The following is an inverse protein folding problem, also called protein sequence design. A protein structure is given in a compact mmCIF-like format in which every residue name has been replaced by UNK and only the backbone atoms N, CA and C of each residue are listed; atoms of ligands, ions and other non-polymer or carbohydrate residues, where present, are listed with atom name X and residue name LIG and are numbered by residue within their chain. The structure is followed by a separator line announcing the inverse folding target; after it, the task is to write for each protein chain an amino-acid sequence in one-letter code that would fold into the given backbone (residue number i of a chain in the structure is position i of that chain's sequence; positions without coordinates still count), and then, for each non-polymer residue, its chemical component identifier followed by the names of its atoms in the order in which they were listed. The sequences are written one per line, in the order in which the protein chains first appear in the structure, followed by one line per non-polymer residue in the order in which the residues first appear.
data_IF_950394183099
#
_entry.id   IF_950394183099
#
_cell.length_a   1.000
_cell.length_b   1.000
_cell.length_c   1.000
_cell.angle_alpha   90.00
_cell.angle_beta   90.00
_cell.angle_gamma   90.00
#
_symmetry.space_group_name_H-M   'P 1'
#
loop_
_entity.id
_entity.type
_entity.pdbx_description
1 polymer ?
#
# COMPACT_ATOMS: atom_id res chain seq x y z
N UNK A 1 38.39 -2.12 -18.17
CA UNK A 1 37.45 -3.04 -17.70
C UNK A 1 37.01 -2.58 -16.36
N UNK A 2 35.78 -1.35 -16.55
CA UNK A 2 35.11 -0.98 -15.30
C UNK A 2 34.63 -2.08 -14.62
N UNK A 3 34.57 -2.47 -13.49
CA UNK A 3 34.03 -3.08 -12.19
C UNK A 3 32.94 -3.45 -12.62
N UNK A 4 31.71 -4.15 -13.02
CA UNK A 4 30.30 -3.63 -12.29
C UNK A 4 30.15 -4.38 -10.86
N UNK A 5 29.83 -3.45 -10.14
CA UNK A 5 29.66 -3.59 -8.77
C UNK A 5 27.74 -3.53 -8.97
N UNK A 6 27.92 -5.11 -8.35
CA UNK A 6 26.20 -6.10 -8.34
C UNK A 6 26.12 -5.42 -6.74
N UNK A 7 25.37 -4.51 -6.79
CA UNK A 7 24.19 -4.34 -5.40
C UNK A 7 23.20 -5.37 -5.71
N UNK A 8 23.37 -6.52 -5.59
CA UNK A 8 22.46 -7.15 -5.11
C UNK A 8 22.33 -7.29 -3.24
N UNK A 9 21.87 -6.27 -3.20
CA UNK A 9 21.07 -6.46 -1.89
C UNK A 9 19.88 -7.37 -1.51
N UNK A 10 20.47 -8.29 -0.22
CA UNK A 10 19.13 -9.23 0.11
C UNK A 10 18.15 -8.32 0.32
N UNK A 11 16.86 -9.07 -0.55
CA UNK A 11 15.54 -8.81 -0.12
C UNK A 11 14.71 -9.17 1.03
N UNK A 12 15.82 -9.99 1.72
CA UNK A 12 15.29 -11.25 2.24
C UNK A 12 14.26 -10.64 3.32
N UNK A 13 14.36 -9.53 3.94
CA UNK A 13 13.59 -9.25 5.09
C UNK A 13 12.75 -7.77 5.42
N UNK A 14 12.13 -7.31 4.02
CA UNK A 14 11.59 -6.05 3.90
C UNK A 14 10.11 -6.73 4.61
N UNK A 15 9.71 -6.23 5.61
CA UNK A 15 8.33 -6.35 5.67
C UNK A 15 7.45 -5.39 5.84
N UNK A 16 5.89 -5.64 5.38
CA UNK A 16 5.20 -4.44 4.71
C UNK A 16 5.28 -3.31 5.87
N UNK A 17 5.13 -3.06 6.65
CA UNK A 17 5.27 -1.87 7.77
C UNK A 17 6.53 -1.22 7.39
N UNK A 18 7.90 -1.80 6.99
CA UNK A 18 8.84 -1.22 6.91
C UNK A 18 9.32 -1.12 5.27
N UNK A 19 8.33 -0.98 4.70
CA UNK A 19 8.37 -0.54 3.31
C UNK A 19 7.99 0.51 2.61
N UNK A 20 9.14 0.97 1.59
CA UNK A 20 8.58 2.29 1.76
C UNK A 20 8.67 2.29 -0.09
N UNK A 21 7.59 2.75 -0.68
CA UNK A 21 7.40 3.04 -2.38
C UNK A 21 7.43 4.40 -3.01
N UNK A 22 7.39 4.67 -4.30
CA UNK A 22 7.81 5.57 -4.79
C UNK A 22 6.48 5.30 -6.19
N UNK A 23 5.92 6.04 -6.67
CA UNK A 23 4.87 5.89 -7.91
C UNK A 23 6.11 6.21 -9.43
N UNK A 24 5.71 4.83 -10.09
CA UNK A 24 6.55 5.50 -11.39
C UNK A 24 7.29 6.25 -12.15
N UNK A 25 5.84 6.29 -12.14
CA UNK A 25 6.25 8.20 -13.32
C UNK A 25 5.57 9.12 -12.54
N UNK A 26 5.83 9.24 -10.95
CA UNK A 26 6.03 10.51 -10.19
C UNK A 26 6.41 10.45 -8.71
N UNK A 27 7.92 10.42 -8.81
CA UNK A 27 8.50 10.04 -7.53
C UNK A 27 8.18 11.08 -6.11
N UNK A 28 7.70 12.16 -6.48
CA UNK A 28 6.83 13.28 -4.78
C UNK A 28 5.60 12.23 -4.91
N UNK A 29 4.86 11.37 -5.42
CA UNK A 29 3.86 10.88 -4.88
C UNK A 29 4.76 9.37 -4.10
N UNK A 30 4.22 8.87 -3.07
CA UNK A 30 4.81 8.03 -2.46
C UNK A 30 4.14 7.58 -1.15
N UNK A 31 4.49 5.75 -1.28
CA UNK A 31 3.43 5.03 -0.70
C UNK A 31 4.26 4.40 0.83
N UNK A 32 3.40 3.99 1.81
CA UNK A 32 4.24 3.12 2.61
C UNK A 32 3.03 2.64 3.65
N UNK A 33 3.30 1.64 4.08
CA UNK A 33 2.23 0.81 5.12
C UNK A 33 2.14 1.60 7.35
N UNK A 34 1.34 1.60 7.56
CA UNK A 34 1.22 1.77 8.97
C UNK A 34 0.45 0.98 9.61
N UNK A 35 1.48 0.51 10.85
CA UNK A 35 0.58 -0.78 11.65
C UNK A 35 -0.47 0.44 12.24
N UNK A 36 -1.71 -0.69 12.18
CA UNK A 36 -2.61 0.10 12.81
C UNK A 36 -3.35 -0.79 13.78
N UNK A 37 -4.26 -0.71 14.67
CA UNK A 37 -5.46 -1.98 15.37
C UNK A 37 -6.35 -2.14 14.29
N UNK A 38 -6.47 -3.44 13.49
CA UNK A 38 -7.14 -3.78 13.07
C UNK A 38 -8.42 -4.94 13.31
N UNK A 39 -9.82 -5.00 13.55
CA UNK A 39 -10.61 -5.84 14.02
C UNK A 39 -10.45 -7.26 13.56
N UNK A 40 -11.14 -8.08 13.64
CA UNK A 40 -11.07 -9.10 12.98
C UNK A 40 -11.75 -9.04 11.50
N UNK A 41 -12.54 -7.92 11.76
CA UNK A 41 -12.92 -7.15 9.71
C UNK A 41 -12.19 -6.76 8.93
N UNK A 42 -10.78 -6.33 9.82
CA UNK A 42 -9.72 -6.46 8.80
C UNK A 42 -8.57 -6.46 9.23
N UNK A 43 -8.41 -7.96 8.94
CA UNK A 43 -7.11 -8.95 9.53
C UNK A 43 -5.83 -8.36 9.32
N UNK A 44 -5.33 -7.24 8.29
CA UNK A 44 -4.48 -7.09 7.73
C UNK A 44 -3.56 -6.50 8.71
N UNK A 45 -3.63 -5.42 9.91
CA UNK A 45 -3.30 -4.69 10.80
C UNK A 45 -1.99 -3.87 10.21
N UNK A 46 -2.30 -3.26 9.46
CA UNK A 46 -2.00 -2.30 8.44
C UNK A 46 -2.98 -1.24 7.53
N UNK A 47 -2.55 -0.18 7.71
CA UNK A 47 -2.81 0.46 6.41
C UNK A 47 -2.04 1.45 5.32
N UNK A 48 -2.54 1.36 4.35
CA UNK A 48 -1.61 1.97 3.29
C UNK A 48 -1.48 3.47 3.21
N UNK A 49 -0.41 4.51 3.37
CA UNK A 49 -0.53 5.64 3.26
C UNK A 49 -0.17 5.66 1.68
N UNK A 50 -0.73 6.58 0.87
CA UNK A 50 -0.32 7.28 -0.14
C UNK A 50 -0.15 8.77 -0.01
N UNK A 51 1.02 9.49 -0.24
CA UNK A 51 1.56 10.56 0.54
C UNK A 51 1.97 11.25 -0.98
N UNK A 52 1.16 12.24 -0.95
CA UNK A 52 1.83 13.38 -2.28
C UNK A 52 2.12 15.00 -1.68
N UNK A 53 3.74 14.48 -2.15
CA UNK A 53 4.95 16.10 -1.34
C UNK A 53 4.03 16.80 -1.71
N UNK A 54 3.58 17.32 -3.12
CA UNK A 54 3.34 18.63 -3.45
C UNK A 54 2.04 19.60 -2.98
N UNK A 55 1.35 18.40 -1.88
CA UNK A 55 0.18 19.09 -1.91
C UNK A 55 0.46 19.15 -0.01
N UNK A 56 1.25 18.10 -0.17
CA UNK A 56 1.09 17.68 1.58
C UNK A 56 0.68 16.74 2.04
N UNK A 57 -0.73 16.35 1.23
CA UNK A 57 -1.95 15.18 1.80
C UNK A 57 -1.47 14.06 2.10
N UNK A 58 -1.78 13.38 2.72
CA UNK A 58 -2.09 11.57 2.72
C UNK A 58 -3.12 10.97 3.06
N UNK A 59 -3.37 10.03 1.95
CA UNK A 59 -4.74 9.36 1.64
C UNK A 59 -4.84 7.88 2.54
N UNK A 60 -5.58 8.04 3.25
CA UNK A 60 -5.53 6.55 3.67
C UNK A 60 -6.56 5.35 3.31
N UNK A 61 -5.99 4.38 3.81
CA UNK A 61 -6.81 3.09 3.14
C UNK A 61 -6.18 1.27 3.51
N UNK A 62 -7.15 0.84 3.83
CA UNK A 62 -7.22 -1.00 4.58
C UNK A 62 -7.63 -1.55 3.03
N UNK A 63 -6.45 -2.81 3.57
CA UNK A 63 -6.15 -3.65 2.95
C UNK A 63 -6.95 -4.54 3.27
N UNK A 64 -7.72 -5.16 2.10
CA UNK A 64 -9.21 -6.56 2.48
C UNK A 64 -8.83 -7.56 1.03
N UNK A 65 -9.46 -8.66 1.10
CA UNK A 65 -9.78 -9.57 0.37
C UNK A 65 -10.64 -9.93 0.23
N UNK A 66 -11.08 -9.55 -1.39
CA UNK A 66 -12.62 -9.61 -1.94
C UNK A 66 -12.88 -11.09 -1.47
N UNK A 67 -14.35 -11.47 -1.55
CA UNK A 67 -14.82 -13.36 -1.03
C UNK A 67 -14.77 -13.97 -2.34
N UNK A 68 -15.52 -14.19 -3.32
CA UNK A 68 -15.45 -14.98 -3.64
C UNK A 68 -14.95 -14.90 -4.90
N UNK A 69 -14.63 -13.61 -5.33
CA UNK A 69 -13.99 -13.44 -6.76
C UNK A 69 -12.66 -13.15 -6.22
N UNK A 70 -11.53 -13.61 -5.52
CA UNK A 70 -10.54 -13.68 -5.25
C UNK A 70 -9.68 -12.27 -5.18
N UNK A 71 -10.56 -11.35 -5.40
CA UNK A 71 -9.76 -9.97 -5.85
C UNK A 71 -9.18 -9.43 -4.54
N UNK A 72 -8.06 -8.30 -4.88
CA UNK A 72 -7.64 -7.94 -3.64
C UNK A 72 -7.58 -6.53 -3.66
N UNK A 73 -8.27 -5.70 -2.32
CA UNK A 73 -8.59 -4.39 -2.86
C UNK A 73 -8.28 -3.78 -1.32
N UNK A 74 -8.52 -2.29 -1.49
CA UNK A 74 -8.28 -1.24 -0.51
C UNK A 74 -9.33 -0.38 -0.37
N UNK A 75 -9.62 -0.06 0.71
CA UNK A 75 -11.12 0.35 1.08
C UNK A 75 -10.43 1.77 1.67
N UNK A 76 -10.74 3.07 1.69
CA UNK A 76 -10.57 4.30 1.95
C UNK A 76 -10.81 4.51 3.14
N UNK A 77 -10.11 5.41 3.83
CA UNK A 77 -10.77 5.36 5.48
C UNK A 77 -10.67 6.69 5.84
N UNK A 78 -10.68 7.35 7.17
CA UNK A 78 -10.08 8.36 7.56
C UNK A 78 -8.73 8.68 7.82
N UNK A 79 -8.34 9.74 8.49
CA UNK A 79 -7.14 10.00 8.58
C UNK A 79 -6.59 8.86 10.37
N UNK A 80 -6.14 7.62 10.20
CA UNK A 80 -5.68 6.56 11.07
C UNK A 80 -4.66 7.23 11.96
N UNK A 81 -4.13 8.46 11.84
CA UNK A 81 -3.31 9.08 13.40
C UNK A 81 -4.10 9.89 13.90
N UNK A 82 -5.75 9.90 13.42
CA UNK A 82 -6.03 10.95 14.31
C UNK A 82 -6.67 10.13 15.97
N UNK A 83 -6.89 10.78 17.27
CA UNK A 83 -6.84 9.78 18.28
C UNK A 83 -8.42 9.66 18.39
N UNK A 84 -8.30 8.24 18.40
CA UNK A 84 -9.83 7.39 19.01
C UNK A 84 -9.86 6.86 17.47
N UNK A 85 -9.03 7.04 16.36
CA UNK A 85 -10.05 6.11 15.68
C UNK A 85 -10.08 4.94 15.09
N UNK A 86 -10.71 4.53 14.37
CA UNK A 86 -11.62 2.88 14.61
C UNK A 86 -11.58 2.60 13.02
N UNK A 87 -11.25 1.74 12.76
CA UNK A 87 -11.76 0.82 11.18
C UNK A 87 -12.97 0.88 11.07
N UNK A 88 -13.31 1.97 9.57
CA UNK A 88 -14.72 1.83 9.43
C UNK A 88 -15.35 0.34 9.31
N UNK A 89 -16.82 0.13 9.27
CA UNK A 89 -17.88 -0.91 9.60
C UNK A 89 -17.35 -1.75 7.75
N UNK A 90 -17.16 -2.96 7.67
CA UNK A 90 -16.76 -3.27 6.33
C UNK A 90 -18.51 -3.29 5.45
N UNK A 91 -19.52 -2.92 5.93
CA UNK A 91 -20.87 -2.96 5.41
C UNK A 91 -21.56 -1.38 5.17
N UNK A 92 -20.51 -0.48 5.45
CA UNK A 92 -20.40 0.88 6.14
C UNK A 92 -19.49 2.15 6.22
N UNK A 93 -20.34 3.24 7.08
CA UNK A 93 -19.70 4.38 7.80
C UNK A 93 -18.49 4.81 6.30
N UNK A 94 -17.72 6.23 7.09
CA UNK A 94 -16.62 6.78 5.85
C UNK A 94 -15.69 6.38 5.27
N UNK A 95 -16.10 6.03 3.59
CA UNK A 95 -15.05 5.84 2.75
C UNK A 95 -14.94 6.96 1.69
N UNK A 96 -14.53 8.20 2.30
CA UNK A 96 -14.30 9.09 1.24
C UNK A 96 -13.93 9.35 -0.18
N UNK A 97 -13.14 8.31 -0.11
CA UNK A 97 -12.84 8.13 -1.83
C UNK A 97 -13.26 6.54 -2.34
N UNK A 98 -13.62 5.74 -1.35
CA UNK A 98 -14.64 4.60 -1.98
C UNK A 98 -13.45 3.41 -1.90
N UNK A 99 -13.67 2.25 -2.72
CA UNK A 99 -12.59 1.36 -2.70
C UNK A 99 -11.84 1.17 -4.12
N UNK A 100 -10.32 0.04 -4.10
CA UNK A 100 -9.76 0.36 -5.25
C UNK A 100 -8.81 -0.80 -5.22
N UNK A 101 -9.25 -1.85 -6.32
CA UNK A 101 -8.51 -3.11 -6.64
C UNK A 101 -7.23 -2.88 -5.93
N UNK A 102 -6.18 -3.90 -5.76
CA UNK A 102 -4.95 -3.95 -5.52
C UNK A 102 -4.34 -5.21 -6.07
N UNK A 103 -3.00 -5.28 -6.61
CA UNK A 103 -2.27 -6.29 -7.32
C UNK A 103 -0.75 -5.88 -6.79
N UNK A 104 -0.55 -6.73 -5.79
CA UNK A 104 1.08 -6.86 -5.25
C UNK A 104 1.69 -8.17 -6.27
N UNK A 105 2.85 -7.84 -6.43
CA UNK A 105 3.85 -8.69 -7.17
C UNK A 105 4.99 -8.67 -6.20
N UNK A 106 5.87 -9.79 -6.59
CA UNK A 106 7.54 -10.26 -5.98
C UNK A 106 8.21 -9.37 -7.15
N UNK A 107 9.55 -9.29 -7.05
CA UNK A 107 10.74 -8.69 -7.71
C UNK A 107 10.62 -9.41 -8.85
N UNK A 108 10.02 -10.83 -8.98
CA UNK A 108 10.15 -11.64 -10.31
C UNK A 108 9.00 -11.28 -11.06
N UNK A 109 7.58 -10.64 -10.62
CA UNK A 109 6.28 -10.11 -10.76
C UNK A 109 5.47 -11.69 -10.96
N UNK A 110 5.66 -12.13 -9.63
CA UNK A 110 4.80 -13.27 -9.81
C UNK A 110 3.90 -12.28 -8.78
N UNK A 111 3.21 -13.41 -9.05
CA UNK A 111 1.45 -12.35 -8.05
C UNK A 111 1.39 -12.93 -6.79
N UNK A 112 1.29 -11.96 -5.88
CA UNK A 112 1.23 -12.46 -4.65
C UNK A 112 -0.47 -12.27 -4.50
N UNK A 113 -1.03 -13.52 -4.02
CA UNK A 113 -2.36 -13.89 -4.07
C UNK A 113 -3.48 -13.29 -2.93
N UNK A 114 -2.86 -12.14 -1.64
CA UNK A 114 -3.35 -11.82 -0.63
C UNK A 114 -3.33 -10.11 -0.50
N UNK A 115 -3.43 -9.76 0.45
CA UNK A 115 -3.50 -8.07 0.79
C UNK A 115 -2.21 -8.03 1.36
N UNK A 116 -1.36 -6.86 1.41
CA UNK A 116 -0.14 -6.77 2.71
C UNK A 116 -1.15 -7.01 3.45
N UNK A 117 -0.24 -7.58 4.60
CA UNK A 117 -0.14 -7.53 6.34
C UNK A 117 0.96 -7.38 6.90
N UNK A 118 0.55 -6.93 8.08
CA UNK A 118 1.85 -6.32 9.40
C UNK A 118 2.49 -7.95 9.70
N UNK A 119 4.13 -7.67 9.11
CA UNK A 119 4.93 -8.27 9.62
C UNK A 119 5.20 -9.48 7.76
N UNK A 120 4.32 -9.50 7.36
CA UNK A 120 4.80 -10.50 6.04
C UNK A 120 5.58 -9.85 5.10
N UNK A 121 6.70 -10.81 4.12
CA UNK A 121 7.17 -9.80 3.20
C UNK A 121 6.39 -8.73 2.22
N UNK A 122 7.06 -7.63 2.29
CA UNK A 122 6.33 -6.26 1.40
C UNK A 122 6.80 -6.76 -0.18
N UNK A 123 5.47 -6.36 -0.61
CA UNK A 123 5.60 -6.68 -2.26
C UNK A 123 6.82 -5.56 -2.75
N UNK A 124 7.23 -6.15 -3.84
CA UNK A 124 8.38 -5.53 -4.55
C UNK A 124 7.56 -4.03 -5.45
N UNK A 125 7.00 -4.67 -5.94
CA UNK A 125 5.83 -4.22 -6.66
C UNK A 125 3.85 -3.93 -6.37
N UNK A 126 3.31 -2.57 -6.27
CA UNK A 126 2.11 -2.47 -6.82
C UNK A 126 1.52 -2.14 -7.59
N UNK A 127 0.01 -2.44 -8.24
CA UNK A 127 -0.61 -1.75 -9.16
C UNK A 127 -1.69 -2.03 -8.46
N UNK A 128 -2.50 -0.22 -8.84
CA UNK A 128 -3.36 -0.16 -8.45
C UNK A 128 -4.24 0.31 -10.16
N UNK A 129 -4.69 -0.99 -10.24
CA UNK A 129 -5.20 -0.67 -11.84
C UNK A 129 -6.54 -0.32 -12.90
N UNK A 130 -7.71 0.08 -11.50
CA UNK A 130 -9.15 1.25 -11.69
C UNK A 130 -8.59 2.76 -10.93
N UNK A 131 -9.15 3.34 -12.03
CA UNK A 131 -9.13 4.80 -12.12
C UNK A 131 -10.56 5.13 -11.60
N UNK A 132 -10.64 6.21 -10.70
CA UNK A 132 -12.00 7.16 -10.39
C UNK A 132 -12.12 7.66 -11.28
N UNK A 133 -11.29 8.49 -12.42
CA UNK A 133 -11.36 9.31 -12.71
C UNK A 133 -10.94 10.74 -12.19
N UNK A 134 -11.31 11.41 -13.47
CA UNK A 134 -10.15 13.14 -13.35
C UNK A 134 -10.17 13.97 -11.75
N UNK A 135 -11.35 13.34 -11.72
CA UNK A 135 -11.82 14.34 -9.86
C UNK A 135 -11.19 13.38 -8.53
N UNK A 136 -10.30 12.02 -8.74
CA UNK A 136 -9.91 11.58 -7.81
C UNK A 136 -8.72 11.98 -7.31
N UNK A 137 -8.74 12.29 -6.65
CA UNK A 137 -7.25 12.96 -6.38
C UNK A 137 -6.02 12.06 -6.16
N UNK A 138 -6.65 10.78 -5.65
CA UNK A 138 -5.35 9.95 -5.33
C UNK A 138 -4.87 8.85 -6.38
N UNK A 139 -5.93 8.57 -7.31
CA UNK A 139 -5.70 7.64 -8.11
C UNK A 139 -6.68 8.31 -9.53
N UNK A 140 -5.83 9.23 -10.33
CA UNK A 140 -6.09 10.06 -11.23
C UNK A 140 -6.28 8.75 -12.35
N UNK A 141 -5.48 7.75 -12.65
CA UNK A 141 -5.11 7.38 -13.64
C UNK A 141 -4.48 5.72 -13.02
N UNK A 142 -4.30 4.75 -13.84
CA UNK A 142 -3.94 3.59 -13.30
C UNK A 142 -2.45 3.87 -12.45
N UNK A 143 -2.00 3.23 -11.41
CA UNK A 143 -0.65 3.86 -11.01
C UNK A 143 -0.01 2.58 -10.32
N UNK A 144 1.43 2.47 -10.49
CA UNK A 144 2.41 1.78 -10.65
C UNK A 144 3.98 1.93 -9.30
N UNK A 145 3.67 1.32 -8.61
CA UNK A 145 4.62 1.48 -7.01
C UNK A 145 5.32 0.36 -7.12
N UNK A 146 6.64 1.20 -6.88
CA UNK A 146 7.84 0.14 -6.67
C UNK A 146 8.53 0.70 -5.17
N UNK A 147 8.98 -0.79 -4.36
CA UNK A 147 10.04 -0.59 -3.37
C UNK A 147 10.89 0.01 -3.96
N UNK A 148 11.53 0.92 -3.10
CA UNK A 148 12.48 1.71 -3.29
C UNK A 148 13.58 1.58 -1.69
N UNK A 149 12.72 1.17 -0.64
CA UNK A 149 13.92 1.35 0.23
C UNK A 149 13.12 0.60 1.44
N UNK A 150 13.39 -0.16 2.40
CA UNK A 150 13.10 -0.77 3.56
C UNK A 150 13.56 -0.18 4.86
N UNK A 151 13.16 0.87 5.83
CA UNK A 151 14.00 0.73 7.30
C UNK A 151 14.16 -0.22 7.79
N UNK A 152 15.20 0.08 8.30
CA UNK A 152 15.46 -0.95 9.11
C UNK A 152 14.88 -1.17 10.24
N UNK A 153 14.52 -2.59 10.70
CA UNK A 153 13.85 -2.37 12.15
C UNK A 153 14.43 -1.58 13.10
N UNK A 154 13.87 -0.48 13.79
CA UNK A 154 14.37 0.06 14.96
C UNK A 154 15.12 -1.10 15.94
N UNK A 155 15.94 -1.01 16.25
CA UNK A 155 16.37 -1.96 17.64
C UNK A 155 16.07 -1.36 18.65
#
# INVERSE_FOLDING_TARGET
MLGLVMLFAAATQCTVENARYILRHDPDVTAYFRPVDSGPEWPSNVALAIHHRQSGKTFWWLPWNGGTDGLQNVASTEDVMLKGWQPPNPDGGPRPYGNRQYIGTDAAYDLIDRVPRRGDPAPAHMLFPDSAGAHDPVFPRKQFFDLVSCQAKGG
#
